data_IF_462432181176
#
_entry.id   IF_462432181176
#
_cell.length_a   1.000
_cell.length_b   1.000
_cell.length_c   1.000
_cell.angle_alpha   90.00
_cell.angle_beta   90.00
_cell.angle_gamma   90.00
#
_symmetry.space_group_name_H-M   'P 1'
#
loop_
_entity.id
_entity.type
_entity.pdbx_description
1 polymer ?
#
# COMPACT_ATOMS: atom_id res chain seq x y z
N UNK A 1 2.26 -1.82 13.71
CA UNK A 1 2.99 -0.97 14.53
C UNK A 1 1.67 -0.92 15.77
N UNK A 2 1.98 -1.44 16.67
CA UNK A 2 1.27 -1.53 17.71
C UNK A 2 1.45 -1.13 18.89
N UNK A 3 0.70 -1.08 20.31
CA UNK A 3 0.84 -0.59 21.64
C UNK A 3 0.98 -1.92 22.53
N UNK A 4 1.68 -1.30 23.89
CA UNK A 4 1.68 -2.45 25.27
C UNK A 4 1.59 -1.82 26.48
N UNK A 5 0.86 -1.66 27.01
CA UNK A 5 0.34 -1.51 28.68
C UNK A 5 1.13 -2.63 29.36
N UNK A 6 1.80 -2.43 30.63
CA UNK A 6 1.99 -2.98 31.40
C UNK A 6 2.18 -2.62 33.21
N UNK A 7 1.31 -3.38 33.47
CA UNK A 7 1.20 -2.89 35.31
C UNK A 7 2.15 -3.77 36.27
N UNK A 8 3.36 -4.42 35.72
CA UNK A 8 3.93 -5.58 36.29
C UNK A 8 3.18 -6.56 36.98
N UNK A 9 1.76 -6.60 36.45
CA UNK A 9 1.15 -7.98 36.64
C UNK A 9 0.28 -8.38 35.62
N UNK A 10 -0.13 -7.53 34.38
CA UNK A 10 -0.71 -8.06 33.43
C UNK A 10 -0.25 -6.67 32.35
N UNK A 11 0.36 -7.67 31.13
CA UNK A 11 0.12 -7.14 29.83
C UNK A 11 -0.73 -6.82 28.57
N UNK A 12 -1.20 -5.61 28.57
CA UNK A 12 -2.47 -5.60 27.45
C UNK A 12 -1.98 -4.78 26.29
N UNK A 13 -2.02 -5.19 25.20
CA UNK A 13 -1.45 -5.15 23.60
C UNK A 13 -3.10 -4.66 23.08
N UNK A 14 -2.44 -3.67 22.18
CA UNK A 14 -3.59 -2.95 21.03
C UNK A 14 -2.89 -2.61 19.73
N UNK A 15 -3.37 -3.01 19.10
CA UNK A 15 -3.20 -2.45 17.57
C UNK A 15 -4.53 -2.62 16.78
N UNK A 16 -4.27 -1.93 15.55
CA UNK A 16 -6.08 -1.92 14.77
C UNK A 16 -5.43 -2.19 13.11
N UNK A 17 -6.50 -3.26 12.93
CA UNK A 17 -6.35 -4.04 11.33
C UNK A 17 -7.99 -4.07 11.07
N UNK A 18 -7.61 -4.52 9.61
CA UNK A 18 -9.26 -4.68 9.34
C UNK A 18 -9.72 -5.77 9.71
N UNK A 19 -11.21 -6.05 9.44
CA UNK A 19 -11.93 -6.99 10.49
C UNK A 19 -11.29 -8.05 9.16
N UNK A 20 -11.71 -8.31 8.12
CA UNK A 20 -11.37 -9.42 7.40
C UNK A 20 -9.88 -8.97 7.00
N UNK A 21 -9.03 -9.94 7.42
CA UNK A 21 -7.42 -10.12 7.11
C UNK A 21 -6.76 -9.81 5.75
N UNK A 22 -5.83 -9.11 5.61
CA UNK A 22 -5.40 -8.87 4.16
C UNK A 22 -6.15 -7.96 3.38
N UNK A 23 -7.08 -7.61 3.90
CA UNK A 23 -7.90 -5.99 3.10
C UNK A 23 -6.81 -4.78 3.43
N UNK A 24 -6.61 -4.30 2.46
CA UNK A 24 -6.19 -2.87 2.14
C UNK A 24 -6.94 -1.67 3.08
N UNK A 25 -8.50 -1.47 3.01
CA UNK A 25 -9.69 -0.72 3.62
C UNK A 25 -10.72 -1.59 3.89
N UNK A 26 -11.39 -0.68 5.07
CA UNK A 26 -13.05 -1.74 5.13
C UNK A 26 -13.16 -1.40 6.78
N UNK A 27 -14.60 -2.04 7.11
CA UNK A 27 -14.56 -2.06 8.62
C UNK A 27 -13.15 -2.29 9.47
N UNK A 28 -12.94 -1.79 9.99
CA UNK A 28 -11.40 -2.21 11.25
C UNK A 28 -12.12 -2.83 12.29
N UNK A 29 -10.66 -2.96 13.08
CA UNK A 29 -11.10 -3.93 14.68
C UNK A 29 -9.85 -3.65 15.43
N UNK A 30 -9.88 -3.28 16.91
CA UNK A 30 -8.77 -3.13 17.67
C UNK A 30 -8.38 -4.75 17.77
N UNK A 31 -7.21 -5.02 17.64
CA UNK A 31 -6.75 -6.64 18.13
C UNK A 31 -6.07 -6.42 19.55
N UNK A 32 -6.36 -7.36 20.55
CA UNK A 32 -6.42 -7.29 21.75
C UNK A 32 -5.21 -8.21 22.36
N UNK A 33 -4.54 -8.95 21.30
CA UNK A 33 -2.98 -9.56 21.45
C UNK A 33 -2.10 -9.81 20.53
N UNK A 34 -1.82 -8.64 20.18
CA UNK A 34 -0.81 -8.49 18.79
C UNK A 34 0.44 -8.60 19.50
N UNK A 35 0.78 -8.53 20.69
CA UNK A 35 1.89 -9.19 21.18
C UNK A 35 2.11 -10.55 20.81
N UNK A 36 1.05 -11.20 20.80
CA UNK A 36 1.37 -13.02 20.12
C UNK A 36 1.43 -12.78 19.34
N UNK A 37 1.06 -12.03 17.81
CA UNK A 37 1.06 -12.20 16.45
C UNK A 37 2.25 -11.12 15.62
N UNK A 38 3.11 -10.60 16.76
CA UNK A 38 4.33 -9.77 15.96
C UNK A 38 5.44 -10.02 16.99
N UNK A 39 6.14 -11.24 17.13
CA UNK A 39 6.87 -11.45 17.74
C UNK A 39 7.96 -11.12 17.86
N UNK A 40 8.75 -10.17 16.67
CA UNK A 40 9.74 -9.35 16.41
C UNK A 40 9.22 -8.72 15.44
N UNK A 41 8.79 -7.20 16.13
CA UNK A 41 9.02 -5.98 15.33
C UNK A 41 10.46 -5.65 15.32
N UNK A 42 10.66 -5.01 14.27
CA UNK A 42 11.81 -4.05 13.83
C UNK A 42 12.93 -3.62 14.74
N UNK A 43 12.10 -2.71 15.60
CA UNK A 43 11.93 -1.82 16.44
C UNK A 43 11.32 -1.79 17.55
N UNK A 44 11.86 -1.94 18.61
CA UNK A 44 10.36 -1.68 19.97
C UNK A 44 11.45 -0.81 20.95
N UNK A 45 10.41 -0.23 21.60
CA UNK A 45 10.88 0.72 22.67
C UNK A 45 10.14 1.12 23.95
N UNK A 46 10.63 0.79 25.29
CA UNK A 46 9.88 0.67 26.06
C UNK A 46 9.92 2.02 27.05
N UNK A 47 8.67 3.01 27.53
CA UNK A 47 8.96 3.63 28.41
C UNK A 47 8.58 3.72 29.71
N UNK A 48 8.97 4.00 30.85
CA UNK A 48 8.04 4.30 32.08
C UNK A 48 7.16 5.36 31.89
N UNK A 49 5.65 5.53 31.63
CA UNK A 49 4.49 5.85 32.12
C UNK A 49 4.11 6.20 33.77
N UNK A 50 3.75 7.38 33.57
CA UNK A 50 2.45 7.68 35.08
C UNK A 50 1.07 6.97 34.72
N UNK A 51 0.55 6.93 35.85
CA UNK A 51 -0.82 5.74 36.13
C UNK A 51 -2.05 7.17 34.96
N UNK A 52 -1.88 7.89 34.73
CA UNK A 52 -2.70 8.66 34.02
C UNK A 52 -2.45 8.36 32.71
N UNK A 53 -1.14 8.50 32.43
CA UNK A 53 -0.50 8.09 30.77
C UNK A 53 -1.32 6.23 30.74
N UNK A 54 -1.20 6.00 31.41
CA UNK A 54 -1.83 4.50 31.50
C UNK A 54 -3.01 4.15 31.19
N UNK A 55 -3.74 5.39 32.33
CA UNK A 55 -5.31 5.00 32.43
C UNK A 55 -5.93 5.41 30.89
N UNK A 56 -5.09 5.99 29.92
CA UNK A 56 -5.31 6.90 28.70
C UNK A 56 -5.25 5.90 27.21
N UNK A 57 -3.82 5.52 27.60
CA UNK A 57 -3.87 4.33 26.47
C UNK A 57 -4.34 3.02 26.94
N UNK A 58 -5.22 2.76 27.64
CA UNK A 58 -6.15 1.77 27.97
C UNK A 58 -7.41 2.02 27.93
N UNK A 59 -8.24 3.35 27.76
CA UNK A 59 -9.70 4.03 27.39
C UNK A 59 -9.28 3.99 25.98
N UNK A 60 -8.18 4.59 25.66
CA UNK A 60 -7.98 4.16 23.95
C UNK A 60 -8.23 3.09 23.16
N UNK A 61 -7.01 2.54 23.69
CA UNK A 61 -7.38 0.89 23.08
C UNK A 61 -8.57 -0.05 23.28
N UNK A 62 -9.32 0.25 24.13
CA UNK A 62 -10.50 -0.65 24.17
C UNK A 62 -11.74 0.41 23.59
N UNK A 63 -11.61 1.53 23.43
CA UNK A 63 -12.47 2.38 22.65
C UNK A 63 -12.34 3.87 21.97
N UNK A 64 -11.41 3.09 20.86
CA UNK A 64 -10.72 4.01 20.28
C UNK A 64 -12.31 5.24 19.28
N UNK A 65 -12.65 5.21 18.80
CA UNK A 65 -14.09 5.72 18.44
C UNK A 65 -14.17 6.48 19.29
N UNK A 66 -14.39 6.49 20.78
CA UNK A 66 -15.25 7.65 21.90
C UNK A 66 -13.83 8.60 21.77
N UNK A 67 -13.02 8.48 21.43
CA UNK A 67 -12.12 9.61 21.45
C UNK A 67 -11.30 10.00 20.17
N UNK A 68 -12.08 10.29 19.24
CA UNK A 68 -12.26 10.44 17.60
C UNK A 68 -11.35 9.65 16.89
N UNK A 69 -11.41 8.66 17.06
CA UNK A 69 -10.46 7.45 16.05
C UNK A 69 -11.60 6.99 15.41
N UNK A 70 -11.32 7.65 13.59
CA UNK A 70 -12.14 6.25 12.90
C UNK A 70 -11.81 4.72 12.73
N UNK A 71 -12.93 4.76 12.95
CA UNK A 71 -12.48 2.82 12.71
C UNK A 71 -13.04 2.04 11.67
N UNK A 72 -12.84 3.35 10.57
CA UNK A 72 -12.65 2.37 8.76
C UNK A 72 -10.85 2.58 9.07
N UNK A 73 -10.43 0.93 8.85
CA UNK A 73 -9.70 0.78 8.28
C UNK A 73 -8.70 1.30 6.82
N UNK A 74 -7.69 2.09 6.72
CA UNK A 74 -7.53 2.67 5.57
C UNK A 74 -6.07 2.54 5.59
N UNK A 75 -4.92 1.49 4.88
CA UNK A 75 -3.69 1.42 4.95
C UNK A 75 -2.70 2.25 4.77
N UNK A 76 -3.09 3.41 4.01
CA UNK A 76 -2.13 4.71 3.52
C UNK A 76 -2.89 5.84 4.33
N UNK A 77 -3.61 5.73 5.27
CA UNK A 77 -4.12 7.02 6.10
C UNK A 77 -4.89 7.12 7.68
N UNK A 78 -5.23 6.04 7.47
CA UNK A 78 -5.64 5.17 8.74
C UNK A 78 -5.77 3.72 9.08
N UNK A 79 -4.82 3.90 9.44
CA UNK A 79 -3.87 2.28 9.59
C UNK A 79 -3.04 1.96 11.03
N UNK A 80 -2.97 1.00 11.76
CA UNK A 80 -2.38 0.72 12.56
C UNK A 80 -1.03 1.84 12.82
N UNK A 81 -0.73 2.54 12.48
CA UNK A 81 0.51 3.65 12.46
C UNK A 81 -0.71 4.49 13.24
N UNK A 82 -1.79 5.04 12.26
CA UNK A 82 -2.12 6.21 12.71
C UNK A 82 -3.13 5.76 14.19
N UNK A 83 -3.08 4.54 14.47
CA UNK A 83 -4.26 3.92 15.49
C UNK A 83 -2.91 4.52 16.84
N UNK A 84 -1.78 3.62 16.08
CA UNK A 84 -0.58 4.15 17.81
C UNK A 84 -0.48 5.06 18.22
N UNK A 85 -0.23 6.24 16.98
CA UNK A 85 0.07 7.89 17.43
C UNK A 85 -1.30 9.00 17.85
N UNK A 86 -2.14 8.15 17.74
CA UNK A 86 -3.67 8.77 18.37
C UNK A 86 -3.37 8.68 19.92
N UNK A 87 -3.30 7.15 20.00
CA UNK A 87 -3.10 6.85 21.68
C UNK A 87 -2.39 7.55 22.58
N UNK A 88 -1.17 7.38 21.78
CA UNK A 88 0.02 7.80 22.11
C UNK A 88 0.00 9.60 22.85
N UNK A 89 -1.07 10.85 21.66
CA UNK A 89 -1.25 11.88 21.78
C UNK A 89 -2.16 11.50 22.36
N UNK A 90 -3.38 11.49 22.56
CA UNK A 90 -4.44 11.06 23.45
C UNK A 90 -3.95 10.80 24.96
N UNK A 91 -2.63 9.81 24.94
CA UNK A 91 -2.13 9.99 26.37
C UNK A 91 -0.98 10.98 26.96
N UNK A 92 -0.73 12.26 25.89
CA UNK A 92 0.28 13.01 25.76
C UNK A 92 1.54 12.79 25.82
N UNK A 93 1.90 11.57 24.88
CA UNK A 93 3.38 10.95 24.34
C UNK A 93 3.23 11.84 23.09
N UNK A 94 4.20 12.80 23.27
CA UNK A 94 4.30 13.35 21.72
C UNK A 94 5.76 13.37 21.08
N UNK A 95 5.81 13.44 19.98
CA UNK A 95 7.36 13.59 19.51
C UNK A 95 7.69 14.68 19.25
N UNK A 96 9.13 14.59 19.06
CA UNK A 96 9.75 15.98 19.40
C UNK A 96 10.25 16.37 17.63
N UNK A 97 10.25 17.78 17.71
CA UNK A 97 10.63 18.63 16.46
C UNK A 97 12.02 19.45 16.39
N UNK A 98 12.54 19.84 15.49
CA UNK A 98 13.71 20.84 15.81
C UNK A 98 12.40 21.97 16.00
N UNK A 99 11.12 22.24 15.64
CA UNK A 99 10.60 23.46 16.12
C UNK A 99 9.96 23.41 17.34
N UNK A 100 10.02 22.20 17.95
CA UNK A 100 9.41 22.11 19.06
C UNK A 100 8.24 20.68 19.56
N UNK A 101 7.73 20.51 20.67
CA UNK A 101 6.48 19.36 20.38
C UNK A 101 5.52 19.12 19.54
N UNK A 102 5.80 18.45 18.65
CA UNK A 102 4.60 18.13 17.83
C UNK A 102 3.09 17.26 18.41
N UNK A 103 2.15 17.61 18.71
CA UNK A 103 1.21 17.20 19.12
C UNK A 103 -0.29 16.88 17.97
N UNK A 104 0.29 16.91 16.47
CA UNK A 104 -0.72 16.53 15.60
C UNK A 104 -0.15 15.97 14.69
N UNK A 105 0.73 14.89 15.02
CA UNK A 105 1.52 14.12 14.33
C UNK A 105 0.90 12.79 14.38
N UNK A 106 0.12 12.07 13.02
CA UNK A 106 -0.91 11.05 12.92
C UNK A 106 0.22 9.78 12.67
N UNK A 107 1.51 10.19 12.42
CA UNK A 107 2.49 9.12 12.04
C UNK A 107 2.76 8.87 10.33
N UNK A 108 3.78 8.44 10.06
CA UNK A 108 4.51 8.17 8.88
C UNK A 108 4.21 6.80 7.78
N UNK A 109 3.74 6.79 6.83
CA UNK A 109 2.89 5.59 5.77
C UNK A 109 3.58 4.87 6.20
N UNK A 110 4.86 4.04 6.79
CA UNK A 110 6.11 3.27 6.87
C UNK A 110 6.17 2.79 8.15
N UNK A 111 5.64 1.89 8.70
CA UNK A 111 6.32 1.69 9.90
C UNK A 111 7.88 1.66 10.57
N UNK A 112 8.40 1.32 9.50
CA UNK A 112 9.86 1.67 9.62
C UNK A 112 10.88 3.10 9.57
N UNK A 113 9.91 4.13 9.52
CA UNK A 113 10.05 5.87 9.00
C UNK A 113 10.21 6.01 10.66
N UNK A 114 8.79 5.51 10.96
CA UNK A 114 8.26 6.07 12.25
C UNK A 114 9.24 5.49 13.45
N UNK A 115 10.40 4.67 13.76
CA UNK A 115 11.24 4.70 14.33
C UNK A 115 12.33 5.94 15.06
N UNK A 116 12.70 6.69 14.11
CA UNK A 116 13.15 8.05 14.73
C UNK A 116 12.07 9.12 15.16
N UNK A 117 11.10 9.09 14.78
CA UNK A 117 9.55 9.61 15.72
C UNK A 117 9.64 9.36 16.66
N UNK A 118 9.44 7.61 17.02
CA UNK A 118 9.14 7.27 18.38
C UNK A 118 10.22 7.42 19.20
N UNK A 119 11.92 7.41 18.73
CA UNK A 119 12.90 7.59 19.28
C UNK A 119 12.84 9.24 20.18
N UNK A 120 12.07 10.24 19.19
CA UNK A 120 11.72 11.57 19.59
C UNK A 120 11.05 11.82 20.68
N UNK A 121 10.11 10.79 20.89
CA UNK A 121 9.16 10.90 22.47
C UNK A 121 9.72 11.04 23.36
N UNK A 122 9.82 11.94 23.97
CA UNK A 122 10.60 11.74 25.44
C UNK A 122 10.11 11.24 26.79
N UNK A 123 10.59 10.47 27.36
CA UNK A 123 10.18 9.28 27.87
C UNK A 123 9.70 9.88 29.63
N UNK A 124 8.35 9.96 29.92
CA UNK A 124 7.89 10.18 30.84
C UNK A 124 9.07 10.85 32.20
N UNK A 125 9.03 9.98 32.29
CA UNK A 125 10.67 9.16 33.65
C UNK A 125 12.00 8.87 33.31
N UNK A 126 12.46 10.02 32.45
CA UNK A 126 13.75 9.55 32.06
C UNK A 126 14.96 8.96 32.49
N UNK A 127 14.95 9.01 33.82
CA UNK A 127 15.64 8.07 34.89
C UNK A 127 15.77 6.85 35.05
N UNK A 128 14.43 6.27 34.53
CA UNK A 128 13.59 4.61 35.01
C UNK A 128 14.81 3.85 34.33
N UNK A 129 15.14 2.58 35.55
CA UNK A 129 15.27 1.19 34.52
C UNK A 129 14.52 0.61 33.63
N UNK A 130 13.59 0.77 33.98
CA UNK A 130 12.37 0.07 32.53
C UNK A 130 13.03 0.29 31.24
N UNK A 131 13.12 1.98 30.89
CA UNK A 131 13.34 2.58 29.70
C UNK A 131 14.15 1.89 29.10
N UNK A 132 13.71 1.00 28.09
CA UNK A 132 14.56 0.09 27.16
C UNK A 132 14.53 0.55 25.49
N UNK A 133 15.63 0.27 24.79
CA UNK A 133 15.35 0.23 23.17
C UNK A 133 15.51 -1.39 22.30
N UNK A 134 14.95 -1.55 21.61
CA UNK A 134 15.63 -3.14 21.08
C UNK A 134 15.38 -2.51 19.48
N UNK A 135 16.27 -3.45 19.11
CA UNK A 135 16.05 -3.54 17.22
C UNK A 135 17.01 -4.66 17.13
N UNK A 136 15.71 -5.21 16.54
CA UNK A 136 15.98 -6.91 15.34
C UNK A 136 16.43 -6.54 14.16
N UNK A 137 17.78 -7.30 13.90
CA UNK A 137 18.10 -7.64 12.60
C UNK A 137 16.69 -7.00 11.78
N UNK A 138 16.64 -6.44 10.48
CA UNK A 138 15.60 -6.54 9.44
C UNK A 138 15.74 -7.98 8.97
N UNK A 139 14.70 -8.76 8.70
CA UNK A 139 14.76 -10.06 7.99
C UNK A 139 15.73 -10.06 7.12
N UNK A 140 16.51 -10.95 6.75
CA UNK A 140 17.26 -11.00 5.70
C UNK A 140 16.29 -11.51 4.45
N UNK A 141 16.36 -10.52 3.24
CA UNK A 141 15.50 -10.69 2.27
C UNK A 141 16.31 -11.75 1.53
N UNK A 142 16.41 -12.85 1.98
CA UNK A 142 17.25 -13.73 0.89
C UNK A 142 16.34 -14.24 0.04
N UNK A 143 16.49 -13.87 -1.50
CA UNK A 143 15.78 -13.65 -2.42
C UNK A 143 14.48 -15.10 -2.57
N UNK A 144 14.69 -16.15 -2.19
CA UNK A 144 13.71 -17.24 -2.24
C UNK A 144 11.96 -17.41 -1.72
N UNK A 145 12.00 -16.53 -0.63
CA UNK A 145 10.70 -16.65 0.45
C UNK A 145 9.73 -16.20 -0.77
N UNK A 146 10.13 -15.57 -2.40
CA UNK A 146 8.69 -15.63 -3.11
C UNK A 146 8.52 -16.81 -3.28
N UNK A 147 8.80 -17.92 -3.06
CA UNK A 147 8.08 -19.06 -3.53
C UNK A 147 7.83 -20.38 -2.43
N UNK A 148 6.78 -20.21 -1.93
CA UNK A 148 5.76 -21.29 -1.71
C UNK A 148 5.28 -20.83 -0.51
N UNK A 149 3.52 -21.57 -1.03
CA UNK A 149 2.69 -21.54 -0.35
C UNK A 149 2.64 -23.33 -0.22
N UNK A 150 3.15 -23.59 1.36
CA UNK A 150 3.08 -24.92 1.75
C UNK A 150 1.48 -25.62 1.63
N UNK A 151 1.23 -26.80 1.06
CA UNK A 151 1.23 -27.89 1.28
C UNK A 151 0.58 -29.03 0.23
N UNK A 152 1.39 -30.15 -0.07
CA UNK A 152 2.02 -31.01 0.77
C UNK A 152 2.76 -32.02 0.03
N UNK A 153 3.47 -33.04 0.28
CA UNK A 153 5.06 -33.35 0.12
C UNK A 153 5.64 -34.49 -0.82
N UNK A 154 6.69 -35.17 -0.63
CA UNK A 154 7.98 -35.07 -1.49
C UNK A 154 8.01 -36.56 -2.82
N UNK A 155 8.56 -35.92 -3.73
CA UNK A 155 8.99 -37.38 -4.62
C UNK A 155 9.80 -36.44 -5.94
N UNK A 156 10.59 -36.95 -6.22
CA UNK A 156 12.10 -36.86 -7.64
C UNK A 156 11.93 -35.26 -7.80
N UNK A 157 13.32 -35.30 -7.98
CA UNK A 157 14.46 -33.84 -8.50
C UNK A 157 14.34 -33.89 -9.95
N UNK A 158 13.77 -32.95 -10.73
CA UNK A 158 14.31 -32.58 -11.74
C UNK A 158 14.18 -31.17 -12.18
N UNK A 159 15.85 -30.38 -11.99
CA UNK A 159 15.94 -28.95 -11.65
C UNK A 159 15.09 -27.74 -12.64
N UNK A 160 14.57 -27.01 -11.70
CA UNK A 160 13.21 -25.62 -12.24
C UNK A 160 14.00 -24.84 -13.25
N UNK A 161 15.42 -24.65 -13.33
CA UNK A 161 16.20 -23.44 -14.37
C UNK A 161 15.50 -23.82 -15.61
N UNK A 162 15.55 -24.92 -15.99
CA UNK A 162 14.89 -25.46 -17.63
C UNK A 162 13.31 -24.97 -18.12
N UNK A 163 12.48 -25.42 -16.90
CA UNK A 163 11.16 -25.51 -17.31
C UNK A 163 10.82 -23.97 -16.96
N UNK A 164 11.13 -23.12 -15.83
CA UNK A 164 10.81 -22.12 -16.04
C UNK A 164 11.05 -21.00 -16.81
N UNK A 165 11.90 -21.40 -17.35
CA UNK A 165 12.60 -20.38 -18.64
C UNK A 165 12.12 -20.90 -20.16
N UNK A 166 11.24 -21.64 -20.23
CA UNK A 166 10.13 -21.74 -21.34
C UNK A 166 8.51 -21.63 -20.83
N UNK A 167 8.25 -21.55 -19.45
CA UNK A 167 7.28 -21.36 -19.48
C UNK A 167 6.92 -19.77 -19.16
N UNK A 168 8.01 -19.09 -19.04
CA UNK A 168 7.83 -17.14 -19.11
C UNK A 168 7.51 -16.85 -20.33
N UNK A 169 7.74 -17.55 -21.56
CA UNK A 169 7.79 -17.50 -22.82
C UNK A 169 6.24 -17.58 -23.60
N UNK A 170 4.65 -17.51 -22.94
CA UNK A 170 3.94 -17.58 -23.59
C UNK A 170 2.71 -17.28 -22.99
N UNK A 171 2.63 -15.74 -22.53
CA UNK A 171 1.59 -14.82 -22.06
C UNK A 171 2.15 -13.58 -22.51
N UNK A 172 1.03 -12.89 -23.68
CA UNK A 172 1.59 -11.77 -23.84
C UNK A 172 1.02 -10.37 -22.40
N UNK A 173 2.35 -10.29 -21.72
CA UNK A 173 2.18 -8.98 -21.38
C UNK A 173 1.49 -7.93 -21.88
N UNK A 174 0.42 -7.08 -21.24
CA UNK A 174 0.13 -5.60 -21.74
C UNK A 174 1.05 -4.99 -21.77
N UNK A 175 1.69 -4.17 -22.87
CA UNK A 175 2.83 -3.05 -22.89
C UNK A 175 2.83 -2.37 -22.11
N UNK A 176 1.33 -1.42 -21.43
CA UNK A 176 1.16 -0.70 -20.76
C UNK A 176 1.24 -1.16 -19.28
N UNK A 177 1.56 -2.61 -19.12
CA UNK A 177 1.98 -3.03 -17.50
C UNK A 177 3.58 -2.65 -16.90
N UNK A 178 4.19 -2.76 -18.41
CA UNK A 178 5.72 -2.60 -18.69
C UNK A 178 5.95 -1.02 -18.38
N UNK A 179 5.31 -0.40 -19.18
CA UNK A 179 5.52 1.22 -19.05
C UNK A 179 4.86 1.97 -17.70
N UNK A 180 3.81 1.11 -17.07
CA UNK A 180 3.49 1.65 -15.93
C UNK A 180 4.97 1.41 -14.78
N UNK A 181 5.70 0.57 -14.74
CA UNK A 181 6.48 0.24 -13.78
C UNK A 181 7.85 0.89 -14.35
N UNK A 182 7.94 1.30 -15.43
CA UNK A 182 9.04 2.26 -15.84
C UNK A 182 8.96 3.57 -15.23
N UNK A 183 7.38 4.09 -15.13
CA UNK A 183 7.10 5.42 -14.67
C UNK A 183 6.70 5.73 -13.34
N UNK A 184 6.74 4.57 -12.81
CA UNK A 184 6.50 4.24 -11.10
C UNK A 184 8.02 3.97 -10.45
N UNK A 185 8.95 3.56 -11.46
CA UNK A 185 10.50 3.67 -10.91
C UNK A 185 11.09 4.82 -10.98
N UNK A 186 10.38 5.78 -12.03
CA UNK A 186 11.08 7.36 -12.29
C UNK A 186 10.54 8.04 -10.55
N UNK A 187 9.12 8.14 -10.58
CA UNK A 187 8.48 8.83 -9.82
C UNK A 187 9.26 7.65 -8.30
N UNK A 188 9.34 6.68 -7.85
CA UNK A 188 9.90 6.90 -6.66
C UNK A 188 11.50 7.38 -6.67
N UNK A 189 11.99 7.27 -7.79
CA UNK A 189 13.18 7.89 -7.60
C UNK A 189 13.80 9.00 -7.60
N UNK A 190 12.45 9.97 -7.74
CA UNK A 190 12.42 10.89 -7.58
C UNK A 190 11.68 11.79 -5.89
N UNK A 191 11.04 10.77 -5.63
CA UNK A 191 10.88 10.63 -3.97
C UNK A 191 11.83 10.58 -3.46
N UNK A 192 13.16 10.07 -4.10
CA UNK A 192 14.11 9.40 -3.15
C UNK A 192 14.51 7.81 -2.62
N UNK A 193 13.28 6.89 -3.05
CA UNK A 193 12.71 5.70 -2.44
C UNK A 193 13.13 4.75 -3.63
N UNK A 194 13.14 3.31 -2.93
CA UNK A 194 13.22 2.68 -3.81
C UNK A 194 11.93 1.91 -4.26
N UNK A 195 12.23 0.99 -5.32
CA UNK A 195 10.88 0.15 -5.96
C UNK A 195 10.12 -0.91 -4.97
N UNK A 196 9.01 -0.79 -4.53
CA UNK A 196 9.26 -1.72 -3.14
C UNK A 196 7.49 -2.43 -3.86
N UNK A 197 6.69 -3.38 -2.74
CA UNK A 197 5.63 -3.89 -3.19
C UNK A 197 4.35 -3.20 -3.26
N UNK A 198 4.44 -1.64 -2.75
CA UNK A 198 3.48 -1.03 -3.11
C UNK A 198 3.53 -0.13 -4.31
N UNK A 199 4.87 -0.03 -4.74
CA UNK A 199 5.12 0.59 -6.04
C UNK A 199 4.56 -0.32 -7.19
N UNK A 200 4.58 -1.72 -6.79
CA UNK A 200 4.14 -2.71 -7.74
C UNK A 200 2.58 -2.40 -7.98
N UNK A 201 1.85 -2.37 -6.99
CA UNK A 201 0.26 -1.93 -6.72
C UNK A 201 0.33 -1.01 -7.56
N UNK A 202 0.90 0.23 -7.45
CA UNK A 202 0.51 1.19 -7.94
C UNK A 202 0.79 1.64 -9.36
N UNK A 203 1.87 0.70 -9.70
CA UNK A 203 2.25 0.25 -11.26
C UNK A 203 0.92 -0.72 -11.91
N UNK A 204 0.81 -1.70 -11.80
CA UNK A 204 -0.23 -2.22 -11.85
C UNK A 204 -1.43 -2.14 -12.41
N UNK A 205 -2.33 -1.13 -10.98
CA UNK A 205 -3.18 -0.40 -11.04
C UNK A 205 -3.18 1.07 -12.02
N UNK A 206 -2.22 1.67 -12.13
CA UNK A 206 -1.65 2.78 -13.14
C UNK A 206 -1.97 1.94 -14.79
N UNK A 207 -2.06 0.83 -14.75
CA UNK A 207 -2.08 0.26 -15.72
C UNK A 207 -3.01 0.10 -16.32
N UNK A 208 -3.77 -0.68 -15.61
CA UNK A 208 -5.16 -1.18 -15.25
C UNK A 208 -6.17 0.49 -15.77
N UNK A 209 -6.16 1.41 -15.00
CA UNK A 209 -6.55 2.46 -15.18
C UNK A 209 -6.07 3.13 -16.72
N UNK A 210 -5.23 3.14 -17.02
CA UNK A 210 -4.83 3.84 -18.01
C UNK A 210 -5.78 3.37 -19.14
N UNK A 211 -5.38 2.09 -19.07
CA UNK A 211 -6.57 0.86 -20.63
C UNK A 211 -7.81 1.19 -20.44
N UNK A 212 -8.48 1.25 -19.28
CA UNK A 212 -9.65 1.44 -18.90
C UNK A 212 -10.21 2.91 -19.75
N UNK A 213 -9.58 4.04 -19.42
CA UNK A 213 -9.38 5.32 -19.57
C UNK A 213 -9.33 5.11 -21.08
N UNK A 214 -8.76 4.58 -21.71
CA UNK A 214 -8.25 4.46 -23.30
C UNK A 214 -6.78 5.15 -23.66
N UNK A 215 -6.37 5.31 -22.80
CA UNK A 215 -4.66 5.52 -22.81
C UNK A 215 -4.09 4.31 -23.27
N UNK A 216 -3.55 4.81 -24.71
CA UNK A 216 -2.67 3.51 -25.44
C UNK A 216 -1.19 3.70 -25.25
N UNK A 217 -0.71 4.49 -24.00
CA UNK A 217 0.39 4.30 -23.76
C UNK A 217 0.72 5.21 -22.47
N UNK A 218 1.41 4.98 -21.34
CA UNK A 218 2.19 5.23 -20.11
C UNK A 218 3.48 6.10 -20.28
N UNK A 219 3.54 7.60 -20.38
CA UNK A 219 4.62 8.03 -20.38
C UNK A 219 5.01 8.55 -18.85
N UNK A 220 3.88 9.21 -17.98
CA UNK A 220 4.63 9.62 -16.85
C UNK A 220 3.48 9.01 -16.01
N UNK A 221 3.99 8.68 -14.69
CA UNK A 221 3.00 8.63 -13.58
C UNK A 221 3.18 9.67 -12.06
N UNK A 222 2.52 10.67 -12.45
CA UNK A 222 2.72 11.48 -11.05
C UNK A 222 1.91 11.64 -10.10
N UNK A 223 2.11 11.85 -9.02
CA UNK A 223 0.89 12.29 -7.53
C UNK A 223 0.22 13.80 -7.30
N UNK A 224 -0.65 13.94 -6.73
CA UNK A 224 -0.81 15.31 -7.17
C UNK A 224 -0.46 16.08 -6.12
N UNK A 225 -0.46 17.27 -6.56
CA UNK A 225 0.57 18.66 -5.65
C UNK A 225 -0.40 19.13 -4.55
N UNK A 226 0.02 19.72 -3.45
CA UNK A 226 -1.08 20.45 -2.43
C UNK A 226 -1.68 21.37 -3.13
N UNK A 227 -3.06 21.30 -3.13
CA UNK A 227 -3.97 22.37 -3.42
C UNK A 227 -5.20 22.59 -1.94
N UNK A 228 -6.22 23.93 -1.55
CA UNK A 228 -6.92 24.17 -1.17
C UNK A 228 -7.89 22.74 -1.01
N UNK A 229 -8.07 21.61 -1.61
CA UNK A 229 -9.09 20.86 -1.35
C UNK A 229 -8.07 19.30 -2.43
N UNK A 230 -7.05 19.27 -2.01
CA UNK A 230 -6.55 18.00 -2.60
C UNK A 230 -5.02 18.00 -1.95
N UNK A 231 -4.46 16.93 -1.02
CA UNK A 231 -3.26 16.76 -0.13
C UNK A 231 -2.40 16.46 -1.39
N UNK A 232 -1.41 16.62 -1.04
CA UNK A 232 0.02 16.21 -1.79
C UNK A 232 -0.18 14.39 -1.62
N UNK A 233 0.10 13.85 -2.53
CA UNK A 233 0.03 12.79 -2.86
C UNK A 233 -1.08 11.91 -2.74
N UNK A 234 -2.38 12.79 -2.49
CA UNK A 234 -3.75 12.37 -3.06
C UNK A 234 -4.35 11.01 -3.89
N UNK A 235 -4.00 11.90 -5.05
CA UNK A 235 -4.25 11.12 -6.40
C UNK A 235 -3.21 10.59 -6.91
N UNK A 236 -2.99 9.61 -7.82
CA UNK A 236 -2.42 8.95 -8.70
C UNK A 236 -3.06 9.97 -10.26
N UNK A 237 -1.85 10.57 -11.10
CA UNK A 237 -1.99 10.56 -12.51
C UNK A 237 -1.51 9.61 -13.03
N UNK A 238 -1.96 9.19 -14.30
CA UNK A 238 -1.89 8.24 -15.65
C UNK A 238 -1.49 9.19 -16.62
N UNK A 239 -0.10 9.57 -17.71
CA UNK A 239 -0.24 10.53 -18.65
C UNK A 239 0.06 10.11 -19.69
N UNK A 240 -0.31 9.88 -20.80
CA UNK A 240 -0.62 10.03 -22.25
C UNK A 240 0.20 11.19 -22.55
N UNK A 241 1.29 11.66 -22.97
CA UNK A 241 2.19 12.62 -23.77
C UNK A 241 2.77 13.14 -22.53
N UNK A 242 3.64 14.39 -22.80
CA UNK A 242 4.23 15.43 -22.07
C UNK A 242 3.64 16.39 -20.92
N UNK A 243 4.28 16.39 -19.78
CA UNK A 243 3.41 17.17 -18.82
C UNK A 243 2.71 18.55 -19.25
N UNK A 244 3.72 19.00 -19.57
CA UNK A 244 3.50 21.05 -20.86
C UNK A 244 3.02 20.67 -21.87
N UNK A 245 2.53 19.36 -22.29
CA UNK A 245 1.58 19.76 -23.64
C UNK A 245 -0.08 19.88 -23.20
N UNK A 246 -0.80 21.10 -23.85
CA UNK A 246 -2.00 21.04 -23.51
C UNK A 246 -3.27 19.61 -24.06
N UNK A 247 -2.07 18.98 -24.97
CA UNK A 247 -3.03 17.46 -25.47
C UNK A 247 -2.91 16.60 -24.82
N UNK A 248 -2.17 16.45 -23.78
CA UNK A 248 -2.02 14.70 -22.91
C UNK A 248 -3.24 14.56 -23.02
N UNK A 249 -3.28 13.38 -22.81
CA UNK A 249 -4.47 12.85 -22.03
C UNK A 249 -4.19 12.09 -20.82
N UNK A 250 -4.77 12.38 -19.43
CA UNK A 250 -4.51 12.07 -18.38
C UNK A 250 -5.82 10.91 -17.44
N UNK A 251 -5.42 9.86 -16.82
CA UNK A 251 -6.58 9.71 -15.99
C UNK A 251 -6.05 9.66 -14.53
N UNK A 252 -6.77 9.21 -13.55
CA UNK A 252 -6.41 9.24 -12.34
C UNK A 252 -7.34 8.79 -11.45
N UNK A 253 -6.93 8.54 -10.42
CA UNK A 253 -7.60 6.92 -9.30
C UNK A 253 -6.38 8.09 -7.98
N UNK A 254 -7.60 7.83 -6.35
CA UNK A 254 -6.92 7.80 -5.37
C UNK A 254 -5.40 6.80 -5.41
N UNK A 255 -4.66 7.30 -4.25
CA UNK A 255 -3.42 6.65 -4.25
C UNK A 255 -3.81 5.40 -3.73
N UNK A 256 -4.71 5.95 -2.66
CA UNK A 256 -4.92 4.98 -1.80
C UNK A 256 -5.20 3.57 -2.73
N UNK A 257 -6.50 3.71 -3.50
CA UNK A 257 -7.21 2.76 -3.99
C UNK A 257 -6.04 1.77 -4.75
N UNK A 258 -5.01 3.22 -6.14
CA UNK A 258 -4.07 2.00 -6.18
C UNK A 258 -3.25 0.86 -5.82
N UNK A 259 -2.61 1.42 -4.28
CA UNK A 259 -1.99 0.08 -3.67
C UNK A 259 -2.91 -0.64 -2.47
N UNK A 260 -4.31 -0.13 -2.91
CA UNK A 260 -5.70 -1.12 -2.21
C UNK A 260 -5.16 -2.43 -2.59
N UNK A 261 -5.46 -2.27 -3.98
CA UNK A 261 -5.54 -3.46 -5.11
C UNK A 261 -4.55 -4.40 -5.43
N UNK A 262 -4.32 -5.57 -5.17
CA UNK A 262 -3.59 -6.21 -5.26
C UNK A 262 -2.93 -6.55 -6.70
N UNK A 263 -1.79 -6.82 -6.99
CA UNK A 263 -1.30 -6.76 -8.01
C UNK A 263 -1.94 -7.72 -9.35
N UNK A 264 -1.93 -8.90 -8.79
CA UNK A 264 -2.61 -10.00 -9.63
C UNK A 264 -4.10 -9.86 -10.21
N UNK A 265 -5.12 -8.97 -8.91
CA UNK A 265 -6.33 -8.76 -9.65
C UNK A 265 -6.32 -7.32 -10.55
N UNK A 266 -4.96 -6.36 -10.43
CA UNK A 266 -4.99 -5.27 -11.58
C UNK A 266 -4.50 -5.89 -12.98
N UNK A 267 -3.56 -6.87 -13.37
CA UNK A 267 -2.68 -7.49 -14.06
C UNK A 267 -4.04 -8.42 -14.81
N UNK A 268 -5.11 -9.06 -13.86
CA UNK A 268 -6.29 -9.96 -14.44
C UNK A 268 -6.91 -8.43 -15.40
N UNK A 269 -7.50 -8.09 -14.28
CA UNK A 269 -8.70 -6.95 -14.72
C UNK A 269 -8.21 -6.12 -16.48
N UNK A 270 -6.73 -5.87 -16.41
CA UNK A 270 -5.89 -4.99 -17.69
C UNK A 270 -6.15 -6.12 -18.84
N UNK A 271 -5.40 -7.74 -18.39
CA UNK A 271 -5.95 -8.32 -19.72
C UNK A 271 -6.65 -8.63 -19.97
N UNK A 272 -8.45 -8.63 -19.07
CA UNK A 272 -9.63 -8.74 -19.73
C UNK A 272 -10.25 -8.17 -20.54
N UNK A 273 -9.89 -6.72 -19.98
CA UNK A 273 -10.09 -5.25 -21.37
C UNK A 273 -9.71 -5.60 -22.41
N UNK A 274 -8.25 -6.26 -22.34
CA UNK A 274 -7.30 -5.97 -23.55
C UNK A 274 -8.19 -7.13 -24.51
N UNK A 275 -8.23 -8.24 -24.03
CA UNK A 275 -8.92 -8.96 -24.78
C UNK A 275 -9.87 -8.24 -25.38
N UNK A 276 -11.23 -7.93 -24.54
CA UNK A 276 -12.65 -7.76 -24.82
C UNK A 276 -12.30 -6.48 -26.05
N UNK A 277 -11.45 -5.79 -26.18
CA UNK A 277 -10.97 -4.24 -27.33
C UNK A 277 -10.72 -5.14 -28.45
N UNK A 278 -9.54 -6.05 -28.56
CA UNK A 278 -9.28 -7.23 -29.32
C UNK A 278 -10.46 -7.49 -30.16
N UNK A 279 -11.49 -8.22 -29.83
CA UNK A 279 -12.71 -8.90 -30.01
C UNK A 279 -13.68 -7.76 -30.45
N UNK A 280 -14.20 -6.93 -29.80
CA UNK A 280 -14.77 -5.81 -30.51
C UNK A 280 -14.13 -5.36 -32.00
N UNK A 281 -12.73 -4.95 -31.88
CA UNK A 281 -12.26 -4.43 -33.40
C UNK A 281 -12.10 -5.58 -34.06
N UNK A 282 -11.99 -6.91 -33.41
CA UNK A 282 -12.08 -7.48 -35.11
C UNK A 282 -14.18 -7.81 -35.77
N UNK A 283 -14.84 -7.86 -34.85
CA UNK A 283 -16.08 -7.76 -35.10
C UNK A 283 -16.02 -6.85 -36.17
N UNK A 284 -15.43 -5.31 -35.47
CA UNK A 284 -16.21 -3.99 -36.51
C UNK A 284 -15.54 -4.27 -37.73
N UNK A 285 -14.05 -4.56 -37.94
CA UNK A 285 -13.76 -5.29 -38.88
C UNK A 285 -14.21 -6.15 -40.06
N UNK A 286 -14.88 -7.18 -39.39
CA UNK A 286 -15.70 -8.22 -40.05
C UNK A 286 -17.05 -7.60 -40.91
N UNK A 287 -17.78 -6.62 -39.75
CA UNK A 287 -18.81 -6.14 -40.50
C UNK A 287 -18.96 -5.01 -41.53
N UNK A 288 -17.35 -4.50 -41.78
CA UNK A 288 -16.82 -3.51 -42.17
C UNK A 288 -16.51 -4.02 -43.86
N UNK A 289 -15.56 -5.11 -43.66
CA UNK A 289 -15.67 -6.35 -44.79
C UNK A 289 -16.99 -6.58 -45.24
N UNK A 290 -17.72 -7.35 -44.76
CA UNK A 290 -19.17 -7.53 -44.96
C UNK A 290 -19.79 -6.68 -45.88
N UNK A 291 -20.15 -5.19 -45.53
CA UNK A 291 -20.52 -3.87 -45.79
C UNK A 291 -19.60 -3.59 -47.11
N UNK A 292 -18.42 -4.10 -47.59
CA UNK A 292 -17.69 -3.96 -48.96
C UNK A 292 -17.83 -4.45 -49.81
N UNK A 293 -18.16 -6.14 -49.17
CA UNK A 293 -18.39 -6.84 -50.63
C UNK A 293 -19.82 -6.96 -50.92
N UNK A 294 -20.73 -6.45 -50.05
CA UNK A 294 -22.45 -6.66 -50.86
C UNK A 294 -22.08 -5.92 -52.18
N UNK A 295 -23.09 -7.04 -53.09
CA UNK A 295 -23.09 -6.83 -54.61
C UNK A 295 -24.04 -5.79 -54.83
N UNK A 296 -23.81 -4.74 -56.18
CA UNK A 296 -24.09 -3.89 -56.38
C UNK A 296 -25.54 -4.22 -57.40
N UNK A 297 -26.52 -4.57 -56.79
CA UNK A 297 -27.70 -5.02 -57.57
C UNK A 297 -28.04 -4.36 -58.91
N UNK A 298 -27.69 -4.04 -59.51
CA UNK A 298 -27.80 -3.75 -61.18
C UNK A 298 -29.17 -3.96 -61.38
N UNK A 299 -30.38 -3.18 -61.20
CA UNK A 299 -32.04 -3.78 -61.61
C UNK A 299 -31.64 -3.32 -63.20
N UNK A 300 -32.46 -4.47 -63.72
CA UNK A 300 -33.56 -4.53 -65.35
C UNK A 300 -32.88 -3.36 -66.63
#
# INVERSE_FOLDING_TARGET
>A
MYYSIDDGTTVKSYGFSPIKHGEASGPGKVSFNDVDTYQMPHYSRTMEIDKAQYDKLEAFGVAPAKHGFNMEYHGANNSCIDFTWDALNHAGLHRKTKDGIDKGFEGDVRPVENVDDIKSISAPLPKSELNKEHINPKPKQEFWQKVIGETQPPGEQVSPLQEATQLARVLPTDPLHHQAEEAVRRLEQGLGREYDDNSARLAASSAYLAKENGLSRIDHVVLSENTKSVRQGENVFVVEGALNDPTHKMAHMKASDAIAQPVEQSLAQLQALGETQRQQQFQQQEQQREQSIAPQHRMV
#
